data_IF_450708882181
#
_entry.id   IF_450708882181
#
_cell.length_a   1.000
_cell.length_b   1.000
_cell.length_c   1.000
_cell.angle_alpha   90.00
_cell.angle_beta   90.00
_cell.angle_gamma   90.00
#
_symmetry.space_group_name_H-M   'P 1'
#
loop_
_entity.id
_entity.type
_entity.pdbx_description
1 polymer ?
#
# COMPACT_ATOMS: atom_id res chain seq x y z
N UNK A 1 24.63 -31.37 8.33
CA UNK A 1 25.46 -30.42 9.04
C UNK A 1 26.44 -29.68 7.93
N UNK A 2 27.54 -30.38 6.95
CA UNK A 2 28.40 -29.29 6.41
C UNK A 2 27.81 -28.10 5.66
N UNK A 3 26.77 -27.83 5.75
CA UNK A 3 26.52 -26.69 4.73
C UNK A 3 26.23 -25.40 5.91
N UNK A 4 25.81 -25.38 7.11
CA UNK A 4 25.76 -24.65 7.59
C UNK A 4 27.22 -23.90 8.02
N UNK A 5 28.22 -24.87 7.89
CA UNK A 5 29.85 -24.19 8.24
C UNK A 5 30.27 -23.61 7.99
N UNK A 6 29.69 -23.77 5.96
CA UNK A 6 30.16 -22.86 4.88
C UNK A 6 29.21 -21.80 4.66
N UNK A 7 28.11 -21.83 5.52
CA UNK A 7 27.32 -20.28 5.22
C UNK A 7 27.39 -19.35 6.22
N UNK A 8 28.01 -19.82 7.82
CA UNK A 8 29.02 -18.92 8.12
C UNK A 8 30.13 -18.80 8.31
N UNK A 9 31.00 -19.54 7.25
CA UNK A 9 32.42 -18.67 6.43
C UNK A 9 31.87 -17.87 5.65
N UNK A 10 30.65 -18.11 4.79
CA UNK A 10 30.54 -17.07 4.01
C UNK A 10 30.28 -15.56 4.38
N UNK A 11 29.57 -15.30 5.26
CA UNK A 11 29.36 -14.54 6.45
C UNK A 11 30.57 -14.18 7.31
N UNK A 12 31.72 -14.37 7.31
CA UNK A 12 33.09 -14.34 8.30
C UNK A 12 32.44 -14.70 9.97
N UNK A 13 31.31 -15.48 10.19
CA UNK A 13 31.28 -15.84 11.39
C UNK A 13 31.36 -16.92 11.79
N UNK A 14 32.15 -17.32 13.29
CA UNK A 14 32.15 -18.93 13.35
C UNK A 14 30.90 -19.58 13.54
N UNK A 15 30.56 -20.86 13.48
CA UNK A 15 29.77 -22.02 13.49
C UNK A 15 28.89 -21.54 14.90
N UNK A 16 27.91 -21.55 15.03
CA UNK A 16 26.78 -21.41 16.32
C UNK A 16 26.80 -20.14 16.30
N UNK A 17 27.45 -19.19 15.68
CA UNK A 17 26.38 -18.04 15.85
C UNK A 17 25.82 -17.41 16.01
N UNK A 18 24.88 -16.81 16.97
CA UNK A 18 23.70 -16.20 17.37
C UNK A 18 23.22 -15.60 16.21
N UNK A 19 22.14 -15.53 15.47
CA UNK A 19 20.61 -14.91 15.07
C UNK A 19 21.40 -13.42 14.80
N UNK A 20 21.32 -12.59 16.23
CA UNK A 20 21.69 -11.03 15.92
C UNK A 20 23.29 -11.09 15.18
N UNK A 21 24.20 -11.92 15.40
CA UNK A 21 25.33 -11.73 14.64
C UNK A 21 25.30 -12.27 13.26
N UNK A 22 24.60 -12.73 12.73
CA UNK A 22 24.31 -13.58 11.49
C UNK A 22 23.56 -12.26 10.43
N UNK A 23 22.69 -11.68 11.72
CA UNK A 23 21.23 -10.62 11.29
C UNK A 23 22.90 -9.41 10.79
N UNK A 24 23.95 -9.05 11.75
CA UNK A 24 24.32 -7.65 11.65
C UNK A 24 25.54 -7.76 10.53
N UNK A 25 26.57 -9.41 10.51
CA UNK A 25 27.44 -9.60 9.14
C UNK A 25 26.93 -9.12 7.98
N UNK A 26 25.50 -10.06 7.67
CA UNK A 26 25.06 -9.87 6.56
C UNK A 26 24.32 -8.20 6.12
N UNK A 27 24.25 -7.43 7.05
CA UNK A 27 23.95 -6.21 6.62
C UNK A 27 25.19 -5.28 6.21
N UNK A 28 26.01 -5.49 6.82
CA UNK A 28 27.28 -5.21 6.43
C UNK A 28 27.85 -5.33 5.73
N UNK A 29 28.28 -6.64 5.00
CA UNK A 29 28.53 -7.44 4.06
C UNK A 29 27.70 -6.82 2.87
N UNK A 30 26.25 -6.82 2.81
CA UNK A 30 24.92 -6.83 1.27
C UNK A 30 25.81 -4.63 1.52
N UNK A 31 25.95 -4.20 2.54
CA UNK A 31 26.14 -2.69 2.04
C UNK A 31 27.85 -2.43 1.24
N UNK A 32 28.37 -3.39 1.40
CA UNK A 32 29.71 -3.23 1.11
C UNK A 32 29.60 -3.77 -0.58
N UNK A 33 28.76 -4.85 -0.90
CA UNK A 33 29.10 -5.90 -1.88
C UNK A 33 27.64 -5.47 -2.88
N UNK A 34 26.73 -4.63 -2.84
CA UNK A 34 25.71 -4.54 -3.40
C UNK A 34 25.75 -4.16 -4.79
N UNK A 35 25.26 -4.67 -5.58
CA UNK A 35 25.36 -4.71 -7.01
C UNK A 35 25.22 -3.15 -7.37
N UNK A 36 24.28 -2.39 -7.34
CA UNK A 36 24.11 -0.86 -7.12
C UNK A 36 24.93 -0.06 -6.56
N UNK A 37 25.95 -0.75 -5.61
CA UNK A 37 27.12 0.34 -5.56
C UNK A 37 28.66 0.38 -6.40
N UNK A 38 28.69 1.25 -6.60
CA UNK A 38 30.06 1.42 -7.28
C UNK A 38 31.30 0.79 -6.70
N UNK A 39 31.40 -0.01 -7.67
CA UNK A 39 32.51 -1.68 -6.75
C UNK A 39 32.03 -2.49 -5.93
N UNK A 40 30.93 -2.85 -6.15
CA UNK A 40 30.34 -3.76 -5.94
C UNK A 40 30.18 -5.11 -6.13
N UNK A 41 30.04 -6.42 -6.11
CA UNK A 41 30.39 -7.72 -6.40
C UNK A 41 28.67 -8.45 -6.80
N UNK A 42 28.28 -8.42 -7.74
CA UNK A 42 26.78 -9.51 -7.64
C UNK A 42 26.76 -10.48 -6.98
N UNK A 43 27.79 -11.49 -7.73
CA UNK A 43 28.35 -12.47 -7.06
C UNK A 43 28.42 -12.97 -5.78
N UNK A 44 29.11 -12.07 -5.20
CA UNK A 44 29.40 -12.56 -3.82
C UNK A 44 28.06 -11.65 -2.74
N UNK A 45 27.40 -10.60 -3.28
CA UNK A 45 25.99 -10.80 -2.90
C UNK A 45 24.99 -11.65 -2.71
N UNK A 46 25.11 -12.47 -4.62
CA UNK A 46 24.41 -13.95 -4.23
C UNK A 46 24.82 -14.70 -2.74
N UNK A 47 26.21 -15.02 -2.93
CA UNK A 47 26.72 -15.99 -1.83
C UNK A 47 26.49 -15.37 -0.49
N UNK A 48 26.24 -14.34 -0.34
CA UNK A 48 25.97 -13.41 1.24
C UNK A 48 24.03 -13.70 1.31
N UNK A 49 23.58 -13.54 0.66
CA UNK A 49 22.33 -13.74 0.39
C UNK A 49 21.72 -15.33 0.83
N UNK A 50 22.45 -16.08 -0.09
CA UNK A 50 22.13 -17.87 0.17
C UNK A 50 22.17 -18.10 1.26
N UNK A 51 23.74 -17.69 1.99
CA UNK A 51 24.41 -17.99 3.36
C UNK A 51 23.80 -17.87 4.18
N UNK A 52 22.91 -16.72 4.36
CA UNK A 52 22.16 -15.85 5.07
C UNK A 52 20.52 -16.33 5.72
N UNK A 53 19.93 -16.71 4.24
CA UNK A 53 18.73 -17.29 4.08
C UNK A 53 19.07 -19.07 4.93
N UNK A 54 20.32 -19.48 4.46
CA UNK A 54 20.49 -20.93 5.29
C UNK A 54 20.33 -20.64 6.55
N UNK A 55 21.10 -19.88 6.96
CA UNK A 55 21.03 -19.90 8.74
C UNK A 55 20.10 -19.42 9.30
N UNK A 56 19.13 -18.48 8.31
CA UNK A 56 18.12 -17.82 8.98
C UNK A 56 16.61 -18.76 9.18
N UNK A 57 16.96 -20.22 8.49
CA UNK A 57 15.66 -20.89 8.77
C UNK A 57 15.80 -21.81 10.11
N UNK A 58 17.58 -21.98 10.50
CA UNK A 58 17.75 -22.73 11.46
C UNK A 58 17.94 -22.32 12.51
N UNK A 59 18.23 -20.93 12.32
CA UNK A 59 18.58 -20.08 13.99
C UNK A 59 16.78 -20.35 14.67
N UNK A 60 16.88 -19.81 15.64
CA UNK A 60 15.25 -19.61 16.59
C UNK A 60 15.42 -18.16 16.24
N UNK A 61 13.99 -17.68 16.19
CA UNK A 61 13.21 -16.25 16.47
C UNK A 61 14.34 -15.71 17.54
N UNK A 62 15.07 -14.15 16.88
CA UNK A 62 15.31 -13.60 17.99
C UNK A 62 14.52 -13.31 19.14
N UNK A 63 14.46 -13.41 20.53
CA UNK A 63 13.40 -13.04 21.15
C UNK A 63 12.88 -11.69 21.09
N UNK A 64 11.63 -11.27 20.95
CA UNK A 64 11.18 -10.10 20.51
C UNK A 64 11.92 -8.93 20.96
N UNK A 65 12.30 -8.49 20.28
CA UNK A 65 13.05 -7.11 20.64
C UNK A 65 12.55 -6.11 21.69
N UNK A 66 13.31 -5.99 22.88
CA UNK A 66 12.01 -5.63 24.00
C UNK A 66 12.17 -4.13 23.45
N UNK A 67 10.82 -3.69 22.97
CA UNK A 67 11.13 -1.97 22.69
C UNK A 67 11.54 -1.81 23.92
N UNK A 68 12.78 -0.91 23.01
CA UNK A 68 13.29 0.03 24.29
C UNK A 68 12.35 1.50 24.31
N UNK A 69 11.66 1.59 25.10
CA UNK A 69 10.93 2.79 25.04
C UNK A 69 11.01 4.07 24.36
N UNK A 70 10.99 4.34 23.21
CA UNK A 70 10.99 5.26 22.47
C UNK A 70 10.47 6.52 22.90
N UNK A 71 11.27 7.34 23.73
CA UNK A 71 10.52 8.89 24.24
C UNK A 71 9.99 9.34 22.69
N UNK A 72 9.11 9.71 23.11
CA UNK A 72 8.17 10.01 22.28
C UNK A 72 8.21 11.63 22.81
N UNK A 73 9.02 12.42 21.90
CA UNK A 73 9.04 13.89 22.35
C UNK A 73 7.37 14.24 22.62
N UNK A 74 7.36 15.05 23.40
CA UNK A 74 5.66 15.25 24.05
C UNK A 74 5.66 16.29 22.87
N UNK A 75 3.95 15.71 22.05
CA UNK A 75 3.52 16.41 21.29
C UNK A 75 3.33 17.87 22.03
N UNK A 76 3.57 18.69 20.94
CA UNK A 76 3.26 20.23 21.79
C UNK A 76 1.89 20.49 22.01
N UNK A 77 1.18 20.86 23.46
CA UNK A 77 0.30 20.63 23.89
C UNK A 77 -0.90 22.07 22.88
N UNK A 78 -1.71 21.30 22.10
CA UNK A 78 -2.57 21.74 20.78
C UNK A 78 -3.62 23.22 22.11
N UNK A 79 -3.15 24.52 20.95
CA UNK A 79 -3.73 25.69 21.40
C UNK A 79 -5.15 25.53 21.80
N UNK A 80 -5.91 25.57 23.40
CA UNK A 80 -6.80 25.10 24.40
C UNK A 80 -7.79 25.97 23.23
N UNK A 81 -8.57 25.02 22.57
CA UNK A 81 -9.75 26.09 21.66
C UNK A 81 -10.65 26.95 22.56
N UNK A 82 -10.96 27.89 22.10
CA UNK A 82 -12.17 28.83 23.29
C UNK A 82 -12.98 28.01 23.55
N UNK A 83 -13.50 28.09 24.91
CA UNK A 83 -15.26 27.89 25.55
C UNK A 83 -16.44 28.00 25.08
N UNK A 84 -16.00 28.62 23.62
CA UNK A 84 -17.57 29.39 22.57
C UNK A 84 -17.77 28.30 21.92
N UNK A 85 -16.68 27.10 21.69
CA UNK A 85 -17.25 26.00 20.78
C UNK A 85 -17.68 24.57 21.27
N UNK A 86 -17.75 24.97 23.08
CA UNK A 86 -18.75 23.93 23.74
C UNK A 86 -20.08 23.96 23.82
N UNK A 87 -20.49 25.36 23.66
CA UNK A 87 -21.82 26.27 23.95
C UNK A 87 -22.50 25.64 22.55
N UNK A 88 -22.27 25.27 21.28
CA UNK A 88 -22.34 25.11 20.39
C UNK A 88 -22.88 23.99 19.65
N UNK A 89 -21.97 22.80 20.73
CA UNK A 89 -22.46 21.56 20.80
C UNK A 89 -23.73 21.10 21.61
N UNK A 90 -22.92 22.06 22.51
CA UNK A 90 -25.03 21.86 23.27
C UNK A 90 -26.25 21.90 23.16
N UNK A 91 -25.83 23.14 22.28
CA UNK A 91 -27.11 23.73 21.30
C UNK A 91 -27.40 22.31 20.50
N UNK A 92 -26.51 21.47 19.49
CA UNK A 92 -26.93 20.80 18.38
C UNK A 92 -27.85 19.50 19.30
N UNK A 93 -26.73 19.16 20.15
CA UNK A 93 -27.28 17.71 21.07
C UNK A 93 -28.82 17.91 21.40
N UNK A 94 -29.06 19.08 22.52
CA UNK A 94 -30.40 19.63 22.79
C UNK A 94 -31.49 19.39 21.61
N UNK A 95 -30.60 20.21 20.16
CA UNK A 95 -31.78 20.22 19.06
C UNK A 95 -32.03 18.47 18.83
N UNK A 96 -31.02 17.59 18.75
CA UNK A 96 -31.58 16.33 18.23
C UNK A 96 -32.67 15.48 19.46
N UNK A 97 -31.77 15.78 20.66
CA UNK A 97 -32.73 15.18 21.58
C UNK A 97 -33.89 15.47 21.48
N UNK A 98 -34.76 16.63 21.12
CA UNK A 98 -35.84 17.23 21.14
C UNK A 98 -36.65 16.51 19.42
N UNK A 99 -35.75 16.22 18.52
CA UNK A 99 -36.14 15.90 17.38
C UNK A 99 -36.51 14.23 17.54
N UNK A 100 -35.65 13.03 18.36
CA UNK A 100 -35.64 12.26 17.99
C UNK A 100 -36.86 11.84 19.20
N UNK A 101 -37.10 12.71 20.25
CA UNK A 101 -38.33 13.07 20.95
C UNK A 101 -39.72 13.05 20.02
N UNK A 102 -39.68 13.93 19.20
CA UNK A 102 -40.98 13.58 18.34
C UNK A 102 -40.94 12.50 17.31
N UNK A 103 -39.97 11.61 16.90
CA UNK A 103 -39.75 10.67 15.83
C UNK A 103 -40.82 9.65 17.13
N UNK A 104 -40.24 9.58 18.27
CA UNK A 104 -40.63 8.20 18.95
C UNK A 104 -42.43 8.51 19.57
N UNK A 105 -43.34 9.44 18.92
CA UNK A 105 -44.50 9.50 18.64
C UNK A 105 -44.96 8.62 17.56
N UNK A 106 -44.21 7.97 16.46
CA UNK A 106 -44.85 7.57 15.43
C UNK A 106 -44.42 5.68 15.52
N UNK A 107 -45.60 5.26 16.11
CA UNK A 107 -45.47 3.87 16.42
C UNK A 107 -44.69 3.28 16.95
N UNK A 108 -44.85 2.17 18.04
CA UNK A 108 -43.65 0.86 18.36
C UNK A 108 -43.60 -0.39 17.04
N UNK A 109 -42.68 -0.49 16.39
CA UNK A 109 -42.02 -1.53 15.29
C UNK A 109 -41.61 -2.29 16.39
N UNK A 110 -42.15 -3.76 16.33
CA UNK A 110 -42.28 -4.58 17.44
C UNK A 110 -40.68 -5.32 16.58
N UNK A 111 -39.82 -4.97 16.99
CA UNK A 111 -38.57 -6.14 16.97
C UNK A 111 -38.45 -7.44 17.41
N UNK A 112 -39.34 -8.00 16.40
CA UNK A 112 -39.39 -9.67 16.90
C UNK A 112 -38.98 -10.17 16.11
N UNK A 113 -37.71 -11.19 16.42
CA UNK A 113 -37.18 -12.42 15.61
C UNK A 113 -35.50 -12.08 14.81
N UNK A 114 -34.91 -12.74 15.19
CA UNK A 114 -34.00 -13.21 14.64
C UNK A 114 -32.49 -12.75 15.01
N UNK A 115 -31.65 -13.35 15.64
CA UNK A 115 -30.25 -13.08 15.56
C UNK A 115 -30.04 -13.67 14.04
N UNK A 116 -29.35 -12.28 12.76
CA UNK A 116 -29.13 -12.79 11.81
C UNK A 116 -28.15 -13.89 11.73
N UNK A 117 -28.68 -14.93 10.73
CA UNK A 117 -28.14 -16.37 10.83
C UNK A 117 -26.27 -15.56 10.42
N UNK A 118 -24.93 -15.86 11.19
CA UNK A 118 -23.70 -15.69 11.07
C UNK A 118 -23.57 -15.80 9.50
N UNK A 119 -23.34 -14.41 8.96
CA UNK A 119 -23.15 -13.72 7.44
C UNK A 119 -22.56 -14.96 6.63
N UNK A 120 -23.37 -15.31 5.87
CA UNK A 120 -22.74 -16.40 4.87
C UNK A 120 -21.85 -15.92 4.33
N UNK A 121 -20.33 -16.78 4.54
CA UNK A 121 -18.88 -16.60 3.72
C UNK A 121 -19.50 -15.85 2.29
N UNK A 122 -19.59 -14.44 1.91
CA UNK A 122 -19.19 -14.33 0.38
C UNK A 122 -18.32 -14.96 -0.04
N UNK A 123 -19.02 -15.72 -0.76
CA UNK A 123 -18.72 -16.33 -2.09
C UNK A 123 -17.95 -15.43 -2.70
N UNK A 124 -16.56 -15.16 -2.66
CA UNK A 124 -15.67 -13.70 -3.12
C UNK A 124 -15.34 -14.58 -4.73
N UNK A 125 -16.08 -14.49 -5.59
CA UNK A 125 -16.91 -15.20 -7.22
C UNK A 125 -16.12 -14.70 -8.03
N UNK A 126 -14.82 -13.43 -7.60
CA UNK A 126 -13.98 -12.80 -9.07
C UNK A 126 -12.53 -13.72 -9.25
N UNK A 127 -12.13 -14.82 -10.17
CA UNK A 127 -11.15 -15.11 -10.27
C UNK A 127 -10.24 -13.89 -11.32
N UNK A 128 -8.85 -13.77 -10.96
CA UNK A 128 -8.31 -13.12 -11.80
C UNK A 128 -7.65 -13.55 -13.08
N UNK A 129 -8.33 -14.88 -13.60
CA UNK A 129 -8.49 -15.04 -14.36
C UNK A 129 -8.99 -14.65 -15.95
N UNK A 130 -9.74 -13.58 -15.72
CA UNK A 130 -10.44 -12.83 -16.70
C UNK A 130 -10.18 -12.11 -17.38
N UNK A 131 -9.81 -11.83 -18.67
CA UNK A 131 -8.97 -10.78 -19.55
C UNK A 131 -9.41 -9.47 -18.86
N UNK A 132 -8.39 -8.59 -19.04
CA UNK A 132 -7.88 -7.14 -18.70
C UNK A 132 -9.04 -6.20 -19.14
N UNK A 133 -9.72 -5.50 -18.23
CA UNK A 133 -11.07 -4.28 -18.58
C UNK A 133 -10.27 -3.29 -19.71
N UNK A 134 -9.42 -3.82 -20.85
CA UNK A 134 -8.94 -2.64 -21.28
C UNK A 134 -8.64 -1.43 -21.29
N UNK A 135 -10.53 -1.16 -21.66
CA UNK A 135 -11.20 0.30 -22.05
C UNK A 135 -11.30 0.73 -20.67
N UNK A 136 -11.58 0.36 -19.70
CA UNK A 136 -11.39 0.74 -18.29
C UNK A 136 -10.34 1.17 -18.03
N UNK A 137 -9.29 0.70 -18.06
CA UNK A 137 -7.76 0.74 -18.09
C UNK A 137 -7.61 2.33 -18.79
N UNK A 138 -8.13 2.08 -20.15
CA UNK A 138 -7.54 3.26 -20.70
C UNK A 138 -8.16 4.84 -20.40
N UNK A 139 -9.80 4.27 -19.85
CA UNK A 139 -9.99 5.63 -19.29
C UNK A 139 -9.26 6.07 -17.70
N UNK A 140 -8.97 5.22 -16.81
CA UNK A 140 -7.80 5.52 -15.95
C UNK A 140 -6.89 6.43 -16.01
N UNK A 141 -6.21 5.63 -17.18
CA UNK A 141 -4.82 6.54 -17.98
C UNK A 141 -5.30 7.86 -18.10
N UNK A 142 -6.41 8.32 -18.77
CA UNK A 142 -6.84 9.48 -19.17
C UNK A 142 -6.93 10.46 -17.89
N UNK A 143 -7.70 9.94 -17.37
CA UNK A 143 -8.39 10.74 -16.09
C UNK A 143 -6.95 10.87 -15.15
N UNK A 144 -5.49 10.02 -14.82
CA UNK A 144 -4.72 10.11 -14.74
C UNK A 144 -4.12 11.78 -14.95
N UNK A 145 -4.31 11.38 -16.14
CA UNK A 145 -3.39 12.57 -17.33
C UNK A 145 -3.92 13.73 -17.03
N UNK A 146 -5.52 13.92 -16.92
CA UNK A 146 -5.35 14.94 -16.57
C UNK A 146 -5.39 15.74 -15.29
N UNK A 147 -5.71 15.17 -14.03
CA UNK A 147 -4.64 15.52 -13.02
C UNK A 147 -3.82 16.26 -13.07
N UNK A 148 -2.67 15.05 -13.27
CA UNK A 148 -1.46 15.72 -14.06
C UNK A 148 -1.38 17.14 -14.44
N UNK A 149 -2.00 17.02 -15.87
CA UNK A 149 -2.09 18.29 -16.86
C UNK A 149 -2.57 19.66 -15.92
N UNK A 150 -3.54 19.32 -15.15
CA UNK A 150 -4.04 20.59 -14.14
C UNK A 150 -3.04 20.75 -12.71
N UNK A 151 -2.22 20.02 -12.66
CA UNK A 151 -1.10 20.25 -11.35
C UNK A 151 -2.18 19.65 -10.60
N UNK A 152 -3.03 18.91 -10.34
CA UNK A 152 -4.21 18.73 -9.49
C UNK A 152 -3.80 17.76 -8.18
N UNK A 153 -2.36 17.50 -7.60
CA UNK A 153 -1.95 16.30 -6.88
C UNK A 153 -2.94 16.02 -5.63
N UNK A 154 -3.90 16.94 -5.16
CA UNK A 154 -4.72 16.73 -4.17
C UNK A 154 -6.31 15.73 -4.70
N UNK A 155 -6.61 16.64 -5.60
CA UNK A 155 -7.75 15.46 -6.42
C UNK A 155 -7.63 14.03 -6.99
N UNK A 156 -5.94 14.19 -7.07
CA UNK A 156 -5.66 12.96 -7.78
C UNK A 156 -5.40 11.55 -6.43
N UNK A 157 -5.11 12.50 -5.18
CA UNK A 157 -5.38 11.60 -3.80
C UNK A 157 -6.59 11.09 -3.65
N UNK A 158 -7.43 11.92 -3.35
CA UNK A 158 -8.80 11.95 -3.11
C UNK A 158 -9.51 10.94 -4.15
N UNK A 159 -9.13 10.84 -5.10
CA UNK A 159 -9.93 10.10 -6.33
C UNK A 159 -9.48 8.91 -6.39
N UNK A 160 -8.05 8.50 -5.80
CA UNK A 160 -7.49 7.35 -5.68
C UNK A 160 -8.39 6.51 -4.60
N UNK A 161 -8.50 7.47 -3.17
CA UNK A 161 -8.66 7.07 -2.12
C UNK A 161 -10.24 6.55 -2.05
N UNK A 162 -11.41 7.51 -2.77
CA UNK A 162 -12.42 7.28 -3.39
C UNK A 162 -12.70 6.12 -4.09
N UNK A 163 -11.88 5.78 -5.32
CA UNK A 163 -11.75 4.48 -5.94
C UNK A 163 -11.78 3.21 -5.36
N UNK A 164 -10.80 3.11 -3.96
CA UNK A 164 -10.40 2.01 -3.59
C UNK A 164 -11.41 1.50 -2.78
N UNK A 165 -12.11 2.80 -1.63
CA UNK A 165 -13.29 2.56 -0.90
C UNK A 165 -14.35 2.08 -1.42
N UNK A 166 -14.67 2.04 -3.04
CA UNK A 166 -15.75 1.42 -3.54
C UNK A 166 -15.30 0.15 -3.79
N UNK A 167 -13.66 -0.05 -4.07
CA UNK A 167 -13.75 -1.63 -4.24
C UNK A 167 -13.97 -2.66 -2.75
N UNK A 168 -13.51 -1.64 -2.11
CA UNK A 168 -13.76 -2.64 -0.63
C UNK A 168 -15.29 -2.60 -0.42
N UNK A 169 -16.03 -1.66 -0.77
CA UNK A 169 -17.63 -1.34 -0.26
C UNK A 169 -18.39 -2.69 -1.63
N UNK A 170 -18.13 -2.96 -2.77
CA UNK A 170 -18.47 -3.57 -3.70
C UNK A 170 -17.01 -4.08 -4.17
N UNK A 171 -16.91 -5.48 -4.22
CA UNK A 171 -15.67 -5.53 -4.90
C UNK A 171 -16.12 -6.20 -6.34
N UNK A 172 -15.44 -5.23 -8.04
CA UNK A 172 -15.45 -5.86 -8.58
C UNK A 172 -14.31 -6.07 -9.36
N UNK A 173 -13.70 -6.33 -10.80
CA UNK A 173 -12.35 -6.76 -11.30
C UNK A 173 -12.36 -5.42 -12.17
N UNK A 174 -13.32 -4.85 -13.12
CA UNK A 174 -12.96 -4.11 -13.80
C UNK A 174 -13.11 -2.50 -12.42
N UNK A 175 -13.60 -2.25 -11.41
CA UNK A 175 -13.22 -1.16 -10.73
C UNK A 175 -11.97 -1.16 -10.15
N UNK A 176 -11.36 -2.71 -9.91
CA UNK A 176 -9.71 -2.60 -9.74
C UNK A 176 -8.71 -2.66 -10.82
N UNK A 177 -9.32 -3.02 -11.73
CA UNK A 177 -8.15 -2.62 -13.22
C UNK A 177 -8.05 -1.12 -13.55
N UNK A 178 -9.26 -0.03 -12.87
CA UNK A 178 -9.80 1.34 -13.10
C UNK A 178 -8.58 1.99 -12.18
N UNK A 179 -9.06 1.49 -10.79
CA UNK A 179 -7.98 2.07 -9.21
C UNK A 179 -6.51 1.63 -9.31
N UNK A 180 -6.21 0.79 -9.95
CA UNK A 180 -5.01 0.29 -10.25
C UNK A 180 -3.87 0.81 -11.28
N UNK A 181 -4.76 0.59 -12.44
CA UNK A 181 -4.24 2.14 -13.86
C UNK A 181 -4.05 3.70 -13.13
N UNK A 182 -5.25 4.07 -12.51
CA UNK A 182 -5.22 5.27 -11.85
C UNK A 182 -3.70 5.60 -11.23
N UNK A 183 -4.00 4.77 -10.48
CA UNK A 183 -2.37 5.17 -9.26
C UNK A 183 -1.29 4.28 -9.83
N UNK A 184 -1.19 3.36 -10.84
CA UNK A 184 0.59 3.75 -11.79
C UNK A 184 0.77 4.63 -12.77
N UNK A 185 -0.63 5.11 -13.71
CA UNK A 185 -0.34 6.56 -14.81
C UNK A 185 -0.43 7.39 -13.48
N UNK A 186 -0.86 7.59 -12.32
CA UNK A 186 0.02 8.60 -11.67
C UNK A 186 1.75 8.85 -10.82
N UNK A 187 1.89 7.52 -10.78
CA UNK A 187 3.18 6.83 -10.52
C UNK A 187 4.24 7.34 -11.77
N UNK A 188 3.80 7.03 -12.76
CA UNK A 188 4.47 7.58 -14.30
C UNK A 188 4.84 8.81 -14.58
N UNK A 189 3.64 9.43 -14.09
CA UNK A 189 3.20 10.85 -14.72
C UNK A 189 4.11 11.77 -13.33
N UNK A 190 3.96 11.72 -12.56
CA UNK A 190 4.64 12.01 -11.17
C UNK A 190 5.77 11.99 -11.08
N UNK A 191 6.50 10.98 -11.71
CA UNK A 191 8.46 10.68 -11.41
C UNK A 191 9.50 11.78 -11.50
N UNK A 192 8.98 13.23 -12.30
CA UNK A 192 9.55 14.47 -11.96
C UNK A 192 9.50 15.09 -11.40
N UNK A 193 8.17 15.05 -10.01
CA UNK A 193 7.53 16.01 -9.62
C UNK A 193 8.04 15.68 -8.50
N UNK A 194 8.57 16.71 -7.52
CA UNK A 194 8.94 16.27 -5.98
C UNK A 194 7.63 16.64 -5.40
N UNK A 195 6.90 16.96 -5.37
CA UNK A 195 5.67 16.98 -4.78
C UNK A 195 4.55 16.22 -5.02
N UNK A 196 4.59 15.20 -6.20
CA UNK A 196 4.15 13.72 -6.02
C UNK A 196 4.86 12.81 -6.00
N UNK A 197 5.97 12.48 -5.03
CA UNK A 197 6.71 11.43 -4.83
C UNK A 197 6.37 11.56 -3.41
N UNK A 198 6.11 12.29 -2.77
CA UNK A 198 5.72 11.90 -1.04
C UNK A 198 3.73 11.57 -0.87
N UNK A 199 2.80 11.66 -2.25
CA UNK A 199 1.47 11.16 -2.06
C UNK A 199 1.39 9.82 -2.77
N UNK A 200 1.69 9.78 -3.74
CA UNK A 200 2.16 8.33 -4.13
C UNK A 200 3.39 7.67 -4.16
N UNK A 201 3.48 7.35 -2.71
CA UNK A 201 4.99 7.01 -2.62
C UNK A 201 4.65 4.95 -3.08
N UNK A 202 5.21 4.53 -3.96
CA UNK A 202 4.98 3.20 -4.50
C UNK A 202 4.65 2.43 -3.46
N UNK A 203 5.34 2.14 -2.54
CA UNK A 203 4.70 1.17 -0.76
C UNK A 203 3.37 1.58 -0.62
N UNK A 204 2.93 2.60 -0.71
CA UNK A 204 1.90 2.68 -0.14
C UNK A 204 0.75 2.70 -1.02
N UNK A 205 1.12 3.22 -2.33
CA UNK A 205 0.05 2.71 -3.64
C UNK A 205 0.05 0.91 -4.03
N UNK A 206 1.27 0.28 -3.74
CA UNK A 206 1.24 -1.26 -3.50
C UNK A 206 0.43 -1.86 -2.66
N UNK A 207 0.36 -1.30 -1.55
CA UNK A 207 -0.22 -1.55 -0.12
C UNK A 207 -1.41 -1.25 -0.44
N UNK A 208 -2.24 -0.64 -0.93
CA UNK A 208 -3.13 -0.58 -1.43
C UNK A 208 -4.09 -1.28 -2.16
N UNK A 209 -3.13 -1.53 -3.14
CA UNK A 209 -3.64 -2.63 -4.66
C UNK A 209 -3.27 -3.89 -3.71
N UNK A 210 -2.56 -4.21 -3.07
CA UNK A 210 -2.76 -5.55 -2.45
C UNK A 210 -3.73 -6.23 -1.88
N UNK A 211 -4.12 -4.69 -0.73
CA UNK A 211 -5.60 -5.31 -0.22
C UNK A 211 -6.80 -4.71 -0.47
N UNK A 212 -6.97 -4.13 -1.78
CA UNK A 212 -7.67 -4.08 -2.84
C UNK A 212 -8.32 -5.77 -3.55
N UNK A 213 -6.81 -6.37 -3.80
CA UNK A 213 -6.86 -7.48 -4.70
C UNK A 213 -7.36 -9.27 -3.43
N UNK A 214 -7.00 -8.70 -2.32
CA UNK A 214 -7.84 -9.55 -1.48
C UNK A 214 -8.98 -9.31 -1.28
N UNK A 215 -9.88 -8.08 -1.50
CA UNK A 215 -10.99 -7.95 -1.14
C UNK A 215 -11.90 -8.65 -2.08
N UNK A 216 -11.14 -9.31 -3.14
CA UNK A 216 -11.93 -9.87 -4.91
C UNK A 216 -11.39 -10.97 -4.71
N UNK A 217 -9.97 -11.78 -4.09
CA UNK A 217 -10.01 -13.34 -4.47
C UNK A 217 -8.56 -13.22 -3.52
N UNK A 218 -8.47 -14.72 -2.87
CA UNK A 218 -7.38 -15.25 -2.27
C UNK A 218 -6.16 -15.44 -2.82
N UNK A 219 -6.21 -15.35 -4.65
CA UNK A 219 -5.53 -15.87 -5.63
C UNK A 219 -4.30 -14.60 -5.85
N UNK A 220 -3.57 -14.43 -4.69
CA UNK A 220 -1.81 -13.44 -4.61
C UNK A 220 -1.70 -13.81 -5.81
N UNK A 221 -1.55 -14.71 -6.79
CA UNK A 221 -0.49 -14.97 -7.84
C UNK A 221 -1.31 -14.29 -8.80
N UNK A 222 -2.54 -14.63 -8.74
CA UNK A 222 -3.43 -13.74 -10.41
C UNK A 222 -3.16 -12.55 -9.87
N UNK A 223 -3.58 -12.19 -8.64
CA UNK A 223 -3.75 -10.57 -8.19
C UNK A 223 -2.10 -9.76 -9.28
N UNK A 224 -1.09 -10.22 -8.82
CA UNK A 224 0.07 -10.12 -9.20
C UNK A 224 0.68 -10.00 -10.61
N UNK A 225 -0.10 -10.90 -11.33
CA UNK A 225 0.50 -11.09 -13.07
C UNK A 225 -0.82 -9.94 -13.67
N UNK A 226 -1.94 -9.77 -12.19
CA UNK A 226 -2.97 -8.91 -13.31
C UNK A 226 -2.72 -7.44 -13.07
N UNK A 227 -1.92 -7.43 -11.80
CA UNK A 227 -0.79 -5.87 -11.49
C UNK A 227 -0.21 -5.69 -12.54
N UNK A 228 0.85 -6.72 -13.07
CA UNK A 228 1.91 -6.75 -13.91
C UNK A 228 1.54 -6.64 -15.26
N UNK A 229 0.37 -7.08 -15.54
CA UNK A 229 -0.55 -6.17 -17.04
C UNK A 229 -0.92 -5.18 -17.12
N UNK A 230 -1.51 -4.46 -15.93
CA UNK A 230 -1.76 -3.10 -15.70
C UNK A 230 -0.37 -1.94 -15.85
N UNK A 231 0.42 -2.32 -15.19
CA UNK A 231 1.66 -1.78 -15.46
C UNK A 231 2.29 -1.44 -17.34
N UNK A 232 2.36 -2.55 -16.76
CA UNK A 232 2.93 -2.73 -19.09
C UNK A 232 2.09 -2.40 -19.84
N UNK A 233 0.46 -2.24 -19.67
CA UNK A 233 -0.16 -1.16 -20.30
C UNK A 233 -0.09 -0.16 -19.87
N UNK A 234 0.46 0.54 -18.76
CA UNK A 234 0.14 2.01 -18.62
C UNK A 234 1.45 2.44 -18.67
N UNK A 235 2.32 1.88 -18.74
CA UNK A 235 3.84 1.95 -19.15
C UNK A 235 4.09 2.71 -21.45
N UNK A 236 3.17 0.99 -21.69
CA UNK A 236 3.15 1.63 -23.18
C UNK A 236 2.22 2.63 -23.43
N UNK A 237 1.17 2.97 -22.63
CA UNK A 237 -0.02 3.98 -23.33
C UNK A 237 1.07 5.16 -23.04
N UNK A 238 1.57 5.66 -21.99
CA UNK A 238 2.46 7.02 -21.63
C UNK A 238 3.60 6.94 -22.14
N UNK A 239 4.40 6.15 -22.62
CA UNK A 239 5.35 5.97 -23.44
C UNK A 239 5.46 7.31 -24.62
N UNK A 240 4.76 7.58 -25.77
CA UNK A 240 4.68 8.28 -26.56
C UNK A 240 4.74 9.75 -26.45
N UNK A 241 3.96 10.18 -25.13
CA UNK A 241 4.18 11.51 -24.38
C UNK A 241 5.05 11.81 -23.37
N UNK A 242 6.42 11.01 -22.86
CA UNK A 242 7.06 11.20 -22.74
C UNK A 242 8.39 11.90 -23.33
N UNK A 243 8.25 11.28 -24.72
CA UNK A 243 9.16 12.03 -25.73
C UNK A 243 8.90 13.34 -26.06
N UNK A 244 7.39 13.53 -26.28
CA UNK A 244 6.73 14.69 -26.56
C UNK A 244 7.31 15.31 -25.73
N UNK A 245 6.80 15.29 -24.20
CA UNK A 245 6.76 16.44 -23.41
C UNK A 245 8.36 16.73 -23.45
N UNK A 246 9.53 15.87 -23.08
CA UNK A 246 11.34 16.16 -23.35
C UNK A 246 11.26 17.14 -24.66
N UNK A 247 10.80 16.36 -25.47
CA UNK A 247 10.98 17.59 -26.89
C UNK A 247 10.56 18.94 -27.21
N UNK A 248 9.83 19.44 -26.40
CA UNK A 248 9.63 20.95 -26.06
C UNK A 248 10.82 21.72 -25.41
N UNK A 249 10.95 22.89 -25.99
CA UNK A 249 12.45 23.35 -25.57
C UNK A 249 11.60 24.18 -24.35
N UNK A 250 12.45 24.41 -22.92
CA UNK A 250 12.43 25.05 -21.95
C UNK A 250 12.09 26.82 -22.49
N UNK A 251 11.04 27.00 -21.93
CA UNK A 251 10.66 28.49 -22.14
C UNK A 251 11.59 28.98 -21.35
#
# INVERSE_FOLDING_TARGET
MRGDESAYAALGLRPGAPRAQVDEAYRRLIKQFHPDRTGGDGGRAAEINRAYTLLRRDLPAAAPYRSVPVHVRPMPKRRRRSRAGWLLIIAICAGIGVYAAQLERRAPVVLSGGWPDAPTPLRIGGSFDEPLHGAVVDNAIRNASQFHLAGDSDGAVEYSRNCYQKVRAKPNLALFDACAAFDESTIVLGADSPDTMGRFEGSAVLGRQLAAARAISNDMLGADSRLHQIRSRVELALLPRIDEAAARPPD
#
